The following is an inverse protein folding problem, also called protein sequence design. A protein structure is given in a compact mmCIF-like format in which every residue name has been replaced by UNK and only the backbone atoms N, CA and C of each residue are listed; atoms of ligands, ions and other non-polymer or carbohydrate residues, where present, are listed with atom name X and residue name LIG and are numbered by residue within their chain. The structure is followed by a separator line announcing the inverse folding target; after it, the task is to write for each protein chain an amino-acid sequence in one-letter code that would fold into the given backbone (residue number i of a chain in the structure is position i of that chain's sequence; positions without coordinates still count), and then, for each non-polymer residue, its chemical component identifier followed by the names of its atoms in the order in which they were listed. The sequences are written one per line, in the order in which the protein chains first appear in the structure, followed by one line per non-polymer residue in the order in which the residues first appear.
data_IF_652879523994
#
_entry.id   IF_652879523994
#
_cell.length_a   1.000
_cell.length_b   1.000
_cell.length_c   1.000
_cell.angle_alpha   90.00
_cell.angle_beta   90.00
_cell.angle_gamma   90.00
#
_symmetry.space_group_name_H-M   'P 1'
#
loop_
_entity.id
_entity.type
_entity.pdbx_description
1 polymer ?
#
# COMPACT_ATOMS: atom_id res chain seq x y z
N UNK A 1 -8.53 -8.92 14.32
CA UNK A 1 -9.40 -10.11 14.97
C UNK A 1 -8.28 -10.89 14.50
N UNK A 2 -8.29 -12.24 14.70
CA UNK A 2 -7.25 -13.11 14.50
C UNK A 2 -7.00 -13.88 13.23
N UNK A 3 -7.77 -13.75 13.03
CA UNK A 3 -8.22 -14.42 11.71
C UNK A 3 -9.11 -13.09 10.55
N UNK A 4 -8.82 -12.84 9.30
CA UNK A 4 -9.34 -11.86 7.87
C UNK A 4 -10.97 -12.49 8.07
N UNK A 5 -11.80 -11.57 7.96
CA UNK A 5 -13.10 -11.82 7.44
C UNK A 5 -13.23 -12.68 5.76
N UNK A 6 -11.93 -12.80 5.18
CA UNK A 6 -11.90 -12.80 3.76
C UNK A 6 -10.51 -13.66 3.63
N UNK A 7 -10.65 -14.54 2.86
CA UNK A 7 -9.35 -15.19 3.00
C UNK A 7 -8.25 -14.37 1.57
N UNK A 8 -8.98 -13.99 0.85
CA UNK A 8 -8.06 -12.82 -0.57
C UNK A 8 -8.47 -11.75 0.39
N UNK A 9 -6.72 -11.40 1.13
CA UNK A 9 -6.89 -9.95 1.91
C UNK A 9 -6.65 -8.79 0.93
N UNK A 10 -6.67 -8.81 -0.65
CA UNK A 10 -6.68 -8.10 -1.30
C UNK A 10 -5.54 -7.43 -1.92
N UNK A 11 -5.92 -6.11 -2.82
CA UNK A 11 -4.76 -5.56 -3.26
C UNK A 11 -4.58 -4.23 -2.14
N UNK A 12 -3.49 -3.54 -1.71
CA UNK A 12 -3.46 -2.85 -0.72
C UNK A 12 -3.54 -1.53 -1.79
N UNK A 13 -4.80 -0.83 -1.85
CA UNK A 13 -4.73 0.41 -2.41
C UNK A 13 -5.14 1.74 -1.66
N UNK A 14 -4.44 3.13 -1.64
CA UNK A 14 -3.92 4.25 -1.13
C UNK A 14 -4.68 5.06 -1.88
N UNK A 15 -5.50 6.16 -1.49
CA UNK A 15 -5.56 7.21 -2.62
C UNK A 15 -5.63 8.21 -1.26
N UNK A 16 -4.30 9.37 -1.46
CA UNK A 16 -4.27 10.49 -0.50
C UNK A 16 -4.00 11.92 -1.40
N UNK A 17 -4.20 12.64 -0.63
CA UNK A 17 -5.21 13.89 -1.02
C UNK A 17 -4.01 15.01 0.06
N UNK A 18 -3.59 15.44 -0.42
CA UNK A 18 -2.30 16.09 0.20
C UNK A 18 -2.32 17.43 0.08
N UNK A 19 -2.75 17.89 1.30
CA UNK A 19 -2.99 19.92 0.79
C UNK A 19 -1.74 20.80 0.26
N UNK A 20 -1.55 21.61 -0.18
CA UNK A 20 -0.66 22.33 -0.38
C UNK A 20 0.57 22.95 0.73
N UNK A 21 -0.19 22.99 2.15
CA UNK A 21 0.00 23.11 3.36
C UNK A 21 0.78 22.47 4.35
N UNK A 22 0.60 21.06 3.64
CA UNK A 22 1.66 19.62 3.79
C UNK A 22 2.85 18.99 3.73
N UNK A 23 3.39 19.43 4.55
CA UNK A 23 4.93 19.32 4.24
C UNK A 23 5.32 17.40 5.53
N UNK A 24 5.68 16.78 4.94
CA UNK A 24 5.51 15.61 4.89
C UNK A 24 6.96 14.89 5.49
N UNK A 25 8.13 16.03 4.72
CA UNK A 25 9.35 15.33 4.08
C UNK A 25 9.86 14.67 3.05
N UNK A 26 8.98 14.39 2.27
CA UNK A 26 8.84 13.45 1.15
C UNK A 26 8.81 11.99 1.37
N UNK A 27 8.81 10.97 0.66
CA UNK A 27 8.91 9.69 0.60
C UNK A 27 7.55 9.17 1.64
N UNK A 28 6.60 9.63 0.80
CA UNK A 28 4.81 9.06 1.25
C UNK A 28 4.75 7.74 1.02
N UNK A 29 5.37 7.75 -0.68
CA UNK A 29 5.25 6.17 -1.06
C UNK A 29 5.66 5.00 -0.66
N UNK A 30 6.85 5.35 0.33
CA UNK A 30 8.02 4.59 0.80
C UNK A 30 7.42 4.13 2.13
N UNK A 31 6.62 5.47 3.04
CA UNK A 31 6.29 5.12 4.08
C UNK A 31 5.00 4.92 4.14
N UNK A 32 3.94 4.94 3.43
CA UNK A 32 3.00 4.37 2.95
C UNK A 32 2.92 3.17 3.07
N UNK A 33 3.73 2.39 2.02
CA UNK A 33 4.32 0.99 1.13
C UNK A 33 4.80 -0.05 2.69
N UNK A 34 5.28 0.97 3.66
CA UNK A 34 5.86 0.42 4.87
C UNK A 34 5.27 0.32 5.96
N UNK A 35 3.83 0.94 5.82
CA UNK A 35 2.95 0.62 6.71
C UNK A 35 1.85 -0.64 6.28
N UNK A 36 2.15 -0.25 4.69
CA UNK A 36 1.50 -1.96 4.22
C UNK A 36 2.43 -3.58 4.81
N UNK A 37 3.46 -3.39 4.39
CA UNK A 37 4.76 -4.35 4.38
C UNK A 37 4.27 -4.67 6.06
N UNK A 38 4.62 -3.83 6.83
CA UNK A 38 4.15 -4.42 8.62
C UNK A 38 2.91 -4.91 8.60
N UNK A 39 1.77 -4.69 8.14
CA UNK A 39 0.38 -5.32 8.24
C UNK A 39 0.88 -6.48 8.11
N UNK A 40 0.92 -6.67 6.74
CA UNK A 40 1.18 -7.90 5.85
C UNK A 40 2.15 -9.09 6.11
N UNK A 41 3.11 -8.62 7.18
CA UNK A 41 4.21 -9.18 7.60
C UNK A 41 3.28 -10.05 9.59
N UNK A 42 3.03 -9.19 10.22
CA UNK A 42 2.90 -9.24 11.16
C UNK A 42 1.75 -10.33 11.93
N UNK A 43 0.22 -9.68 10.30
CA UNK A 43 -0.78 -10.10 11.12
C UNK A 43 -1.01 -11.62 9.90
N UNK A 44 -2.06 -12.27 10.15
CA UNK A 44 -2.44 -13.49 9.40
C UNK A 44 -3.17 -13.51 8.33
N UNK A 45 -2.47 -12.36 7.67
CA UNK A 45 -2.92 -11.79 6.15
C UNK A 45 -2.31 -12.98 4.86
N UNK A 46 -2.81 -12.20 3.46
CA UNK A 46 -2.31 -13.55 2.77
C UNK A 46 -1.65 -12.76 1.70
N UNK A 47 -0.14 -13.01 1.48
CA UNK A 47 0.52 -12.65 0.16
C UNK A 47 0.13 -12.97 -1.21
N UNK A 48 -0.60 -11.70 -1.77
CA UNK A 48 -1.59 -11.78 -3.40
C UNK A 48 -0.84 -11.05 -4.59
N UNK A 49 -0.10 -10.65 -4.54
CA UNK A 49 0.81 -9.83 -5.38
C UNK A 49 1.95 -10.48 -5.96
N UNK A 50 2.08 -11.06 -7.02
CA UNK A 50 2.70 -11.15 -8.04
C UNK A 50 3.68 -10.57 -9.14
N UNK A 51 4.77 -10.40 -9.05
CA UNK A 51 5.82 -9.92 -10.36
C UNK A 51 6.32 -10.53 -11.14
N UNK A 52 5.98 -10.03 -12.17
CA UNK A 52 6.52 -10.40 -13.64
C UNK A 52 7.93 -10.38 -13.43
N UNK A 53 8.59 -11.11 -13.66
CA UNK A 53 10.70 -11.28 -13.83
C UNK A 53 10.49 -11.49 -15.49
N UNK A 54 9.39 -11.58 -16.40
CA UNK A 54 9.93 -11.90 -18.19
C UNK A 54 8.38 -11.97 -18.42
N UNK A 55 7.57 -12.21 -20.05
CA UNK A 55 6.38 -12.01 -20.17
C UNK A 55 5.69 -13.53 -19.84
N UNK A 56 6.49 -14.52 -19.14
CA UNK A 56 5.90 -15.57 -18.61
C UNK A 56 6.04 -16.12 -17.22
N UNK A 57 7.08 -16.10 -16.63
CA UNK A 57 7.77 -15.70 -15.50
C UNK A 57 7.44 -14.87 -14.79
N UNK A 58 6.64 -15.13 -13.35
CA UNK A 58 5.87 -14.53 -12.34
C UNK A 58 6.82 -15.64 -11.05
N UNK A 59 6.88 -14.76 -9.71
CA UNK A 59 7.25 -14.87 -8.89
C UNK A 59 6.40 -13.96 -7.99
N UNK A 60 5.33 -14.50 -6.84
CA UNK A 60 5.07 -14.09 -5.39
C UNK A 60 6.13 -12.76 -5.00
N UNK A 61 5.53 -11.81 -4.74
CA UNK A 61 6.47 -10.86 -3.88
C UNK A 61 6.86 -10.89 -2.29
N UNK A 62 6.32 -12.12 -1.58
CA UNK A 62 6.06 -12.26 -0.77
C UNK A 62 5.96 -11.77 1.02
N UNK A 63 4.95 -10.39 0.19
CA UNK A 63 5.02 -9.07 1.23
C UNK A 63 3.59 -8.50 0.53
N UNK A 64 2.84 -9.10 -0.38
CA UNK A 64 1.99 -8.17 -0.62
C UNK A 64 2.11 -6.91 -1.34
N UNK A 65 3.12 -6.53 -1.23
CA UNK A 65 3.57 -5.51 -2.11
C UNK A 65 3.46 -5.74 -3.74
N UNK A 66 3.28 -4.79 -4.98
CA UNK A 66 3.47 -3.38 -4.33
C UNK A 66 1.73 -2.80 -3.85
N UNK A 67 2.11 -2.22 -3.03
CA UNK A 67 0.72 -1.06 -2.98
C UNK A 67 0.17 -0.30 -4.50
N UNK A 68 -0.75 -0.26 -4.88
CA UNK A 68 -1.20 0.96 -5.61
C UNK A 68 -1.25 1.97 -4.31
N UNK A 69 -0.99 3.00 -4.85
CA UNK A 69 -0.58 4.52 -4.16
C UNK A 69 -0.71 5.74 -5.16
N UNK A 70 -1.80 6.44 -5.12
CA UNK A 70 -2.04 7.88 -6.01
C UNK A 70 -2.18 8.93 -4.98
N UNK A 71 -1.26 9.53 -4.72
CA UNK A 71 -1.42 11.11 -4.20
C UNK A 71 -1.34 11.75 -4.70
N UNK A 72 -2.91 12.95 -4.66
CA UNK A 72 -3.34 13.65 -5.61
C UNK A 72 -3.08 15.35 -5.02
N UNK A 73 -2.16 16.15 -5.21
CA UNK A 73 -2.21 17.67 -5.06
C UNK A 73 -3.54 18.25 -4.88
N UNK A 74 -3.99 19.27 -3.38
CA UNK A 74 -4.82 19.91 -3.39
C UNK A 74 -4.88 20.72 -2.41
N UNK A 75 -5.78 21.77 -2.50
CA UNK A 75 -5.79 23.51 -1.68
C UNK A 75 -5.75 22.55 -0.04
N UNK A 76 -5.18 23.04 0.76
CA UNK A 76 -5.18 23.08 2.16
C UNK A 76 -4.20 22.86 2.99
N UNK A 77 -4.58 22.35 4.21
CA UNK A 77 -3.35 22.06 5.55
C UNK A 77 -3.73 20.70 6.05
N UNK A 78 -4.78 20.02 5.33
CA UNK A 78 -5.06 18.31 5.80
C UNK A 78 -4.48 17.64 4.33
N UNK A 79 -4.32 16.09 5.37
CA UNK A 79 -3.86 15.27 4.45
C UNK A 79 -5.16 14.32 4.63
N UNK A 80 -5.88 13.61 3.68
CA UNK A 80 -6.72 13.26 3.48
C UNK A 80 -6.68 11.54 2.93
N UNK A 81 -7.23 10.50 3.25
CA UNK A 81 -6.48 9.04 2.70
C UNK A 81 -8.37 8.60 2.52
N UNK A 82 -8.33 7.81 1.44
CA UNK A 82 -9.10 6.55 1.33
C UNK A 82 -8.48 5.11 1.13
#
# INVERSE_FOLDING_TARGET
GILPTCQDTGTAIIVGKKGQRVWTGGGDEEALSRGVYNTYIEENLRYSQNAALDMYKEVNTGSNLPAQIDLYSVDGEEYKFL
#
